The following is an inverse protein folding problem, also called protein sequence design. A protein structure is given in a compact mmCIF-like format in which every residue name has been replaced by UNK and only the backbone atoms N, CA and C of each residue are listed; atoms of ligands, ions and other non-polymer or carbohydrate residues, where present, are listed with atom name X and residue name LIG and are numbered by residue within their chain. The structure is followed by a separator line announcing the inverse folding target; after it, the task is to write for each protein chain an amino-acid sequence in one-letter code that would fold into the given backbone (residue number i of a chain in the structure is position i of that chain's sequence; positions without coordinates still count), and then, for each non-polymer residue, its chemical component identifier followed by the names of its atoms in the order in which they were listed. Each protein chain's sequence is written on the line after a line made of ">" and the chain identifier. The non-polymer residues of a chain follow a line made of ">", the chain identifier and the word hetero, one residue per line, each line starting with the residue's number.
data_IF_987857806401
#
_entry.id   IF_987857806401
#
_cell.length_a   1.000
_cell.length_b   1.000
_cell.length_c   1.000
_cell.angle_alpha   90.00
_cell.angle_beta   90.00
_cell.angle_gamma   90.00
#
_symmetry.space_group_name_H-M   'P 1'
#
loop_
_entity.id
_entity.type
_entity.pdbx_description
1 polymer ?
#
# COMPACT_ATOMS: atom_id res chain seq x y z
N UNK A 1 4.97 16.02 3.60
CA UNK A 1 3.67 15.23 2.81
C UNK A 1 3.86 15.03 1.71
N UNK A 2 4.64 15.14 0.69
CA UNK A 2 4.64 14.80 -0.76
C UNK A 2 4.89 13.61 -1.67
N UNK A 3 5.37 12.39 -0.63
CA UNK A 3 5.31 11.24 -1.68
C UNK A 3 3.89 10.30 -1.61
N UNK A 4 2.87 10.52 -0.77
CA UNK A 4 1.88 9.98 -1.18
C UNK A 4 1.02 10.61 -1.58
N UNK A 5 1.38 11.83 -2.31
CA UNK A 5 0.56 12.61 -3.56
C UNK A 5 0.36 12.12 -4.80
N UNK A 6 1.36 11.13 -5.03
CA UNK A 6 1.26 10.23 -6.01
C UNK A 6 0.70 9.48 -5.93
N UNK A 7 -0.45 8.79 -4.82
CA UNK A 7 -1.34 7.51 -4.89
C UNK A 7 -2.36 8.61 -5.05
N UNK A 8 -2.95 7.47 -5.41
CA UNK A 8 -4.92 7.88 -5.69
C UNK A 8 -5.31 7.22 -4.19
N UNK A 9 -6.46 8.26 -4.22
CA UNK A 9 -7.14 7.82 -2.25
C UNK A 9 -7.08 5.91 -1.97
N UNK A 10 -7.20 5.45 -3.02
CA UNK A 10 -7.91 3.95 -2.66
C UNK A 10 -5.94 3.14 -2.54
N UNK A 11 -4.94 3.91 -3.30
CA UNK A 11 -3.60 3.29 -3.38
C UNK A 11 -2.94 3.35 -1.93
N UNK A 12 -3.50 4.93 -1.32
CA UNK A 12 -2.80 5.64 -0.17
C UNK A 12 -3.60 4.83 1.15
N UNK A 13 -4.91 4.23 1.27
CA UNK A 13 -5.20 3.34 1.80
C UNK A 13 -5.10 1.75 2.24
N UNK A 14 -4.46 1.54 0.80
CA UNK A 14 -4.04 0.54 1.03
C UNK A 14 -2.36 0.40 1.24
N UNK A 15 -2.06 1.21 0.81
CA UNK A 15 -0.41 1.25 1.38
C UNK A 15 -0.30 1.57 3.16
N UNK A 16 -1.29 2.65 3.59
CA UNK A 16 -1.26 2.90 4.88
C UNK A 16 -1.63 1.18 5.48
N UNK A 17 -2.68 0.68 5.52
CA UNK A 17 -2.96 -0.30 6.08
C UNK A 17 -1.78 -2.06 5.70
N UNK A 18 -0.67 -1.48 4.85
CA UNK A 18 0.21 -2.58 4.63
C UNK A 18 1.29 -2.05 5.55
N UNK A 19 1.49 -0.71 6.30
CA UNK A 19 2.30 -0.32 7.06
C UNK A 19 1.70 -0.38 8.53
N UNK A 20 0.76 -0.51 8.86
CA UNK A 20 0.12 -1.12 10.11
C UNK A 20 0.32 -3.11 10.19
N UNK A 21 1.00 -3.43 8.98
CA UNK A 21 0.80 -5.14 8.94
C UNK A 21 -0.01 -5.86 8.80
N UNK A 22 -0.94 -5.66 8.01
CA UNK A 22 -2.03 -6.15 7.29
C UNK A 22 -1.77 -6.94 6.33
N UNK A 23 -2.10 -8.08 5.72
CA UNK A 23 -1.90 -8.86 4.78
C UNK A 23 -2.59 -8.61 3.83
N UNK A 24 -2.76 -8.75 2.40
CA UNK A 24 -3.26 -8.73 1.40
C UNK A 24 -4.91 -8.80 1.37
N UNK A 25 -4.71 -10.36 1.95
CA UNK A 25 -6.35 -11.04 2.66
C UNK A 25 -7.12 -10.30 3.41
N UNK A 26 -6.32 -9.86 4.38
CA UNK A 26 -6.88 -8.72 5.80
C UNK A 26 -7.50 -8.02 4.93
N UNK A 27 -6.59 -6.82 4.33
CA UNK A 27 -7.07 -5.95 3.29
C UNK A 27 -8.29 -5.68 2.55
N UNK A 28 -8.16 -7.11 1.76
CA UNK A 28 -9.25 -7.75 1.13
C UNK A 28 -10.33 -7.29 1.93
N UNK A 29 -10.40 -8.47 2.83
CA UNK A 29 -11.67 -8.35 3.58
C UNK A 29 -12.16 -7.05 3.72
N UNK A 30 -11.34 -6.70 4.61
CA UNK A 30 -11.81 -4.96 5.34
C UNK A 30 -12.09 -4.18 4.39
N UNK A 31 -11.29 -3.94 2.99
CA UNK A 31 -11.97 -2.65 2.04
C UNK A 31 -13.28 -3.73 0.75
N UNK A 32 -13.35 -4.44 1.08
CA UNK A 32 -14.31 -5.54 -0.02
C UNK A 32 -13.94 -6.10 -1.09
N UNK A 33 -12.93 -5.46 -1.03
CA UNK A 33 -12.28 -6.29 -2.52
C UNK A 33 -11.62 -7.86 -2.66
N UNK A 34 -11.25 -7.85 -3.55
CA UNK A 34 -10.13 -9.05 -4.07
C UNK A 34 -8.70 -9.29 -3.51
N UNK A 35 -8.54 -10.43 -3.36
CA UNK A 35 -6.41 -10.07 -2.51
C UNK A 35 -6.10 -9.79 -4.11
N UNK A 36 -6.37 -10.21 -5.29
CA UNK A 36 -5.93 -9.89 -6.46
C UNK A 36 -6.21 -8.11 -6.61
N UNK A 37 -6.99 -7.81 -6.59
CA UNK A 37 -7.62 -6.45 -6.41
C UNK A 37 -6.25 -5.52 -5.70
N UNK A 38 -6.54 -6.01 -4.66
CA UNK A 38 -5.25 -5.65 -3.17
C UNK A 38 -3.83 -5.89 -4.29
N UNK A 39 -3.61 -6.96 -4.61
CA UNK A 39 -2.10 -6.87 -5.18
C UNK A 39 -1.94 -5.89 -6.40
N UNK A 40 -3.30 -5.57 -6.99
CA UNK A 40 -2.67 -4.94 -8.45
C UNK A 40 -3.08 -3.31 -8.05
N UNK A 41 -3.54 -2.99 -6.79
CA UNK A 41 -2.97 -1.34 -5.78
C UNK A 41 -2.04 -1.67 -5.87
N UNK A 42 -1.15 -2.65 -5.09
CA UNK A 42 0.23 -2.54 -4.57
C UNK A 42 1.15 -2.30 -5.40
N UNK A 43 1.37 -3.39 -6.83
CA UNK A 43 1.85 -3.06 -7.78
C UNK A 43 2.15 -1.67 -8.03
N UNK A 44 0.72 -1.17 -8.75
CA UNK A 44 0.63 0.45 -9.00
C UNK A 44 1.52 1.27 -8.30
N UNK A 45 1.24 1.42 -6.28
CA UNK A 45 2.17 1.74 -5.60
C UNK A 45 3.69 1.85 -5.37
N UNK A 46 3.70 0.38 -5.71
CA UNK A 46 5.66 0.28 -6.01
C UNK A 46 5.92 0.63 -6.96
N UNK A 47 5.27 0.48 -8.16
CA UNK A 47 5.98 1.56 -9.45
C UNK A 47 5.69 2.93 -9.09
N UNK A 48 4.64 3.61 -8.44
CA UNK A 48 4.50 4.62 -8.49
C UNK A 48 5.57 5.45 -7.31
N UNK A 49 5.93 4.80 -6.20
CA UNK A 49 7.03 4.98 -5.21
C UNK A 49 8.42 4.46 -5.23
N UNK A 50 8.56 3.92 -6.44
CA UNK A 50 9.89 3.47 -6.47
C UNK A 50 10.39 2.27 -5.76
N UNK A 51 9.49 1.33 -5.03
CA UNK A 51 9.92 1.02 -4.22
C UNK A 51 9.37 -0.79 -4.53
N UNK A 52 10.98 -1.75 -4.59
CA UNK A 52 10.86 -2.63 -4.93
C UNK A 52 9.65 -4.12 -4.16
N UNK A 53 9.38 -3.76 -3.22
CA UNK A 53 8.87 -4.71 -1.89
C UNK A 53 8.05 -3.84 -0.96
N UNK A 54 7.07 -5.00 -0.25
CA UNK A 54 6.20 -4.46 0.61
C UNK A 54 7.12 -4.22 1.76
N UNK A 55 8.21 -4.98 2.51
CA UNK A 55 9.26 -4.45 2.90
C UNK A 55 10.14 -3.19 3.13
N UNK A 56 10.04 -2.57 2.05
CA UNK A 56 10.42 -1.06 1.18
C UNK A 56 9.25 -0.33 1.50
N UNK A 57 8.11 -0.42 1.35
CA UNK A 57 6.97 0.02 1.24
C UNK A 57 7.02 0.71 3.30
N UNK A 58 6.82 -0.46 3.47
CA UNK A 58 6.66 -0.35 5.18
C UNK A 58 7.28 0.24 5.53
N UNK A 59 8.48 0.31 5.51
CA UNK A 59 10.00 1.26 5.64
C UNK A 59 9.80 2.33 5.41
N UNK A 60 9.85 2.76 4.08
CA UNK A 60 9.54 4.17 3.62
C UNK A 60 7.99 4.49 4.60
N UNK A 61 7.08 4.19 4.80
CA UNK A 61 6.07 4.68 5.04
C UNK A 61 6.37 5.05 7.14
N UNK A 62 6.86 4.07 7.63
CA UNK A 62 7.25 3.78 9.08
C UNK A 62 8.32 5.05 9.39
N UNK A 63 9.58 4.82 8.40
CA UNK A 63 9.92 6.18 8.64
C UNK A 63 9.89 7.80 8.79
N UNK A 64 8.55 7.37 8.51
CA UNK A 64 7.71 9.14 8.57
C UNK A 64 7.00 9.34 9.56
N UNK A 65 6.83 8.65 10.45
CA UNK A 65 5.95 9.36 12.02
C UNK A 65 6.94 9.93 12.88
#
# INVERSE_FOLDING_TARGET
>A
MAVLNQLTARESQVAAMVSTGMTNSQIAADLGLSVRTVDSHLWRVYHKLGVANRASLTRLLTHRA
#
